data_IF_211599024499
#
_entry.id   IF_211599024499
#
_cell.length_a   1.000
_cell.length_b   1.000
_cell.length_c   1.000
_cell.angle_alpha   90.00
_cell.angle_beta   90.00
_cell.angle_gamma   90.00
#
_symmetry.space_group_name_H-M   'P 1'
#
loop_
_entity.id
_entity.type
_entity.pdbx_description
1 polymer ?
#
# COMPACT_ATOMS: atom_id res chain seq x y z
N UNK A 1 -2.28 -10.81 4.71
CA UNK A 1 -2.79 -9.68 3.50
C UNK A 1 -3.88 -10.24 2.48
N UNK A 2 -3.50 -10.70 1.86
CA UNK A 2 -4.21 -11.25 0.72
C UNK A 2 -5.48 -11.37 1.20
N UNK A 3 -5.77 -12.90 2.05
CA UNK A 3 -7.02 -13.42 2.62
C UNK A 3 -7.58 -12.15 4.02
N UNK A 4 -6.96 -11.25 4.03
CA UNK A 4 -7.55 -10.19 4.75
C UNK A 4 -8.35 -9.26 3.95
N UNK A 5 -7.55 -8.99 3.09
CA UNK A 5 -8.66 -8.31 1.62
C UNK A 5 -9.52 -8.91 0.71
N UNK A 6 -9.21 -9.85 0.66
CA UNK A 6 -10.46 -10.51 -0.02
C UNK A 6 -11.48 -10.80 1.10
N UNK A 7 -10.81 -10.73 2.14
CA UNK A 7 -12.24 -10.96 3.49
C UNK A 7 -13.06 -9.65 3.55
N UNK A 8 -11.97 -8.98 3.40
CA UNK A 8 -12.69 -6.93 3.46
C UNK A 8 -13.92 -7.05 2.43
N UNK A 9 -13.41 -7.46 1.20
CA UNK A 9 -14.36 -7.12 -0.32
C UNK A 9 -15.34 -8.03 0.36
N UNK A 10 -15.27 -9.15 0.08
CA UNK A 10 -16.25 -9.85 0.79
C UNK A 10 -17.27 -10.19 1.79
N UNK A 11 -16.73 -9.25 2.83
CA UNK A 11 -17.87 -8.66 3.99
C UNK A 11 -18.92 -7.52 3.20
N UNK A 12 -17.93 -6.34 2.78
CA UNK A 12 -18.63 -5.49 1.75
C UNK A 12 -19.77 -5.57 0.66
N UNK A 13 -19.63 -6.70 0.39
CA UNK A 13 -20.66 -7.55 -0.96
C UNK A 13 -22.06 -7.99 0.21
N UNK A 14 -21.55 -8.70 1.13
CA UNK A 14 -23.09 -9.01 2.07
C UNK A 14 -23.31 -7.76 2.65
N UNK A 15 -22.42 -6.44 2.76
CA UNK A 15 -22.98 -5.52 3.44
C UNK A 15 -24.20 -5.05 2.62
N UNK A 16 -23.90 -4.75 1.25
CA UNK A 16 -25.15 -4.53 0.31
C UNK A 16 -26.37 -5.53 0.50
N UNK A 17 -26.08 -6.43 0.35
CA UNK A 17 -27.45 -7.59 0.93
C UNK A 17 -29.00 -6.73 1.59
N UNK A 18 -27.81 -5.82 2.01
CA UNK A 18 -29.30 -4.61 3.49
C UNK A 18 -28.87 -3.63 3.36
N UNK A 19 -27.73 -3.16 3.52
CA UNK A 19 -27.28 -2.07 3.50
C UNK A 19 -27.28 -1.56 1.91
N UNK A 20 -27.04 0.23 1.84
CA UNK A 20 -26.93 1.50 0.80
C UNK A 20 -25.45 1.66 0.09
N UNK A 21 -24.58 1.52 0.96
CA UNK A 21 -23.52 2.28 0.77
C UNK A 21 -22.63 1.46 2.00
N UNK A 22 -21.85 1.11 1.34
CA UNK A 22 -20.37 0.09 2.02
C UNK A 22 -19.48 1.21 3.05
N UNK A 23 -19.91 1.19 4.29
CA UNK A 23 -18.39 1.80 5.02
C UNK A 23 -17.08 1.27 4.24
N UNK A 24 -16.13 2.54 4.38
CA UNK A 24 -14.97 2.68 4.00
C UNK A 24 -14.02 1.99 4.85
N UNK A 25 -13.93 2.28 5.96
CA UNK A 25 -13.37 1.41 7.15
C UNK A 25 -13.36 -0.08 7.78
N UNK A 26 -12.52 -0.73 7.60
CA UNK A 26 -13.26 -1.92 7.39
C UNK A 26 -13.30 -2.54 9.83
N UNK A 27 -13.22 -1.37 10.19
CA UNK A 27 -13.64 -1.64 11.56
C UNK A 27 -15.12 -1.35 11.79
N UNK A 28 -15.65 -0.39 10.95
CA UNK A 28 -17.16 0.77 10.55
C UNK A 28 -17.72 -0.64 10.00
N UNK A 29 -17.35 -1.91 8.61
CA UNK A 29 -17.84 -2.50 8.27
C UNK A 29 -18.21 -3.53 9.63
N UNK A 30 -16.88 -4.27 10.09
CA UNK A 30 -17.47 -5.10 11.25
C UNK A 30 -18.04 -4.74 12.64
N UNK A 31 -18.56 -3.45 12.38
CA UNK A 31 -19.40 -3.21 13.20
C UNK A 31 -20.57 -2.94 13.26
N UNK A 32 -20.79 -3.17 11.72
CA UNK A 32 -22.20 -2.65 11.36
C UNK A 32 -23.39 -4.10 11.98
N UNK A 33 -24.64 -3.40 11.67
CA UNK A 33 -25.71 -4.49 12.05
C UNK A 33 -26.35 -5.34 11.53
N UNK A 34 -25.75 -4.68 9.55
CA UNK A 34 -26.11 -5.65 8.98
C UNK A 34 -25.63 -7.11 8.30
N UNK A 35 -23.97 -6.54 8.53
CA UNK A 35 -23.64 -8.25 8.92
C UNK A 35 -23.63 -9.12 10.35
N UNK A 36 -24.22 -8.39 11.11
CA UNK A 36 -24.19 -8.66 12.32
C UNK A 36 -25.90 -9.37 12.12
N UNK A 37 -26.57 -9.10 11.30
CA UNK A 37 -27.83 -9.80 10.97
C UNK A 37 -27.87 -10.89 10.24
N UNK A 38 -26.32 -11.20 9.35
CA UNK A 38 -26.39 -12.31 8.45
C UNK A 38 -25.59 -13.95 9.15
N UNK A 39 -24.43 -12.81 9.79
CA UNK A 39 -23.42 -13.69 10.97
C UNK A 39 -23.64 -14.15 11.79
N UNK A 40 -24.41 -13.42 12.50
CA UNK A 40 -24.53 -13.06 14.08
C UNK A 40 -23.58 -12.25 14.82
N UNK A 41 -23.73 -11.79 15.56
CA UNK A 41 -23.49 -10.52 16.51
C UNK A 41 -21.59 -11.29 17.63
N UNK A 42 -21.97 -12.83 17.90
CA UNK A 42 -20.52 -13.45 18.70
C UNK A 42 -19.53 -13.69 17.48
N UNK A 43 -20.04 -13.92 16.17
CA UNK A 43 -19.20 -14.23 14.89
C UNK A 43 -18.74 -13.09 14.41
N UNK A 44 -18.94 -11.91 14.33
CA UNK A 44 -18.38 -11.13 14.06
C UNK A 44 -17.64 -10.09 15.55
N UNK A 45 -17.80 -10.24 16.31
CA UNK A 45 -17.05 -10.25 17.76
C UNK A 45 -15.88 -10.76 17.82
N UNK A 46 -16.21 -11.94 17.12
CA UNK A 46 -14.64 -12.87 16.99
C UNK A 46 -13.78 -12.37 15.80
N UNK A 47 -14.54 -11.59 14.74
CA UNK A 47 -13.62 -11.64 13.97
C UNK A 47 -13.08 -9.64 14.07
N UNK A 48 -13.71 -8.91 14.55
CA UNK A 48 -13.35 -7.96 15.28
C UNK A 48 -12.05 -8.16 16.48
N UNK A 49 -12.12 -9.01 16.62
CA UNK A 49 -10.79 -9.48 17.56
C UNK A 49 -9.10 -9.91 16.82
N UNK A 50 -9.61 -10.44 15.26
CA UNK A 50 -8.97 -10.92 14.45
C UNK A 50 -8.14 -9.68 13.18
N UNK A 51 -9.06 -8.99 12.90
CA UNK A 51 -8.46 -8.01 11.60
C UNK A 51 -9.24 -6.94 12.23
N UNK A 52 -9.93 -6.70 13.09
CA UNK A 52 -10.93 -5.06 13.59
C UNK A 52 -10.38 -4.14 14.06
N UNK A 53 -10.50 -4.32 15.52
CA UNK A 53 -9.85 -2.99 16.02
C UNK A 53 -8.00 -2.83 16.86
N UNK A 54 -7.85 -1.79 17.16
CA UNK A 54 -6.62 -1.83 17.42
C UNK A 54 -6.64 -2.55 19.17
N UNK A 55 -7.29 -2.66 20.12
CA UNK A 55 -7.26 -3.41 21.36
C UNK A 55 -7.47 -4.78 20.72
N UNK A 56 -7.61 -5.53 19.74
CA UNK A 56 -7.51 -7.19 19.65
C UNK A 56 -6.10 -7.02 18.60
N UNK A 57 -5.82 -8.02 17.90
CA UNK A 57 -4.59 -8.76 17.16
C UNK A 57 -4.83 -7.68 16.11
N UNK A 58 -5.47 -7.07 15.66
CA UNK A 58 -5.35 -6.14 14.39
C UNK A 58 -4.57 -6.82 13.09
N UNK A 59 -4.42 -8.08 12.39
CA UNK A 59 -3.74 -8.56 11.84
C UNK A 59 -4.09 -8.08 10.47
N UNK A 60 -4.80 -7.13 10.13
CA UNK A 60 -5.30 -6.48 8.63
C UNK A 60 -3.81 -5.34 8.76
N UNK A 61 -4.06 -4.56 9.65
CA UNK A 61 -2.95 -3.03 9.88
C UNK A 61 -1.61 -4.03 10.14
N UNK A 62 -1.65 -4.44 11.20
CA UNK A 62 -0.11 -5.01 11.78
C UNK A 62 0.58 -5.68 10.15
N UNK A 63 0.06 -6.43 9.22
CA UNK A 63 0.61 -6.82 8.24
C UNK A 63 0.57 -5.71 7.46
N UNK A 64 -0.51 -5.14 6.65
CA UNK A 64 -0.84 -3.92 5.58
C UNK A 64 0.76 -2.95 5.87
N UNK A 65 0.39 -2.43 7.18
CA UNK A 65 2.09 -1.62 7.20
C UNK A 65 3.20 -1.90 7.62
N UNK A 66 3.59 -3.36 7.50
CA UNK A 66 4.88 -4.01 7.13
C UNK A 66 5.57 -4.14 8.58
N UNK A 67 4.14 -3.93 9.83
CA UNK A 67 4.76 -4.28 11.15
C UNK A 67 5.99 -5.47 11.26
N UNK A 68 5.05 -6.59 11.02
CA UNK A 68 5.57 -7.72 11.26
C UNK A 68 6.57 -8.07 10.82
N UNK A 69 7.86 -8.68 10.93
CA UNK A 69 9.06 -9.37 10.45
C UNK A 69 8.40 -10.76 10.28
N UNK A 70 9.30 -11.43 9.31
CA UNK A 70 9.15 -12.98 9.12
C UNK A 70 8.72 -13.71 10.28
N UNK A 71 8.28 -14.56 10.22
CA UNK A 71 7.73 -15.23 11.60
C UNK A 71 7.07 -15.09 12.93
N UNK A 72 7.44 -13.35 12.41
CA UNK A 72 6.65 -13.36 14.00
C UNK A 72 5.16 -13.00 13.91
N UNK A 73 4.41 -13.54 13.02
CA UNK A 73 2.81 -14.02 12.76
C UNK A 73 3.03 -15.28 13.09
N UNK A 74 2.41 -16.24 13.70
CA UNK A 74 2.43 -18.18 14.11
C UNK A 74 1.51 -17.87 12.94
N UNK A 75 1.67 -18.84 12.15
CA UNK A 75 0.85 -19.48 11.08
C UNK A 75 -0.30 -20.19 11.26
N UNK A 76 -0.76 -20.56 12.52
CA UNK A 76 -1.93 -20.55 13.40
C UNK A 76 -3.11 -19.67 13.20
N UNK A 77 -2.94 -18.18 13.59
CA UNK A 77 -3.47 -17.09 13.12
C UNK A 77 -3.83 -17.25 11.14
N UNK A 78 -2.95 -17.47 10.12
CA UNK A 78 -3.61 -17.35 9.16
C UNK A 78 -4.50 -18.79 9.21
N UNK A 79 -4.50 -20.32 9.44
CA UNK A 79 -5.05 -21.48 9.81
C UNK A 79 -6.43 -20.85 10.17
N UNK A 80 -6.48 -20.36 11.41
CA UNK A 80 -7.74 -19.59 11.74
C UNK A 80 -8.72 -19.02 11.33
N UNK A 81 -8.00 -17.87 10.81
CA UNK A 81 -8.50 -17.27 9.38
C UNK A 81 -9.30 -17.93 8.62
N UNK A 82 -8.62 -18.75 7.87
CA UNK A 82 -8.85 -19.64 6.65
C UNK A 82 -10.09 -20.26 7.05
N UNK A 83 -10.31 -20.92 8.26
CA UNK A 83 -11.51 -21.52 9.24
C UNK A 83 -12.76 -20.27 9.22
N UNK A 84 -12.45 -19.13 9.80
CA UNK A 84 -13.06 -18.27 9.96
C UNK A 84 -14.10 -18.04 8.58
N UNK A 85 -13.28 -17.69 7.34
CA UNK A 85 -14.06 -17.63 6.27
C UNK A 85 -14.14 -18.40 5.81
N UNK A 86 -14.11 -19.75 5.94
CA UNK A 86 -15.04 -20.95 5.61
C UNK A 86 -16.31 -21.15 6.13
N UNK A 87 -16.12 -20.59 7.49
CA UNK A 87 -17.23 -20.50 8.57
C UNK A 87 -18.41 -19.70 8.12
N UNK A 88 -18.07 -18.54 7.78
CA UNK A 88 -18.77 -17.50 7.44
C UNK A 88 -19.51 -17.62 5.97
N UNK A 89 -18.72 -18.59 4.48
CA UNK A 89 -19.19 -18.82 3.71
C UNK A 89 -20.55 -19.77 3.85
N UNK A 90 -20.28 -20.65 4.72
CA UNK A 90 -21.30 -21.63 5.40
C UNK A 90 -22.74 -20.66 5.50
N UNK A 91 -22.56 -19.77 6.44
CA UNK A 91 -23.48 -18.97 7.47
C UNK A 91 -24.31 -18.06 6.10
N UNK A 92 -23.78 -17.17 4.93
CA UNK A 92 -23.86 -16.49 3.81
C UNK A 92 -24.84 -17.47 3.05
N UNK A 93 -24.13 -18.70 2.67
CA UNK A 93 -25.35 -19.50 1.85
C UNK A 93 -26.86 -20.05 2.79
N UNK A 94 -26.42 -20.20 4.17
CA UNK A 94 -27.58 -20.83 4.77
C UNK A 94 -28.54 -19.38 4.90
N UNK A 95 -28.19 -17.93 4.97
CA UNK A 95 -28.62 -16.76 4.90
C UNK A 95 -29.66 -16.55 3.61
N UNK A 96 -28.59 -17.07 2.63
CA UNK A 96 -29.40 -16.35 0.78
C UNK A 96 -30.01 -17.43 0.33
N UNK A 97 -30.16 -18.78 1.66
CA UNK A 97 -31.12 -19.93 1.11
C UNK A 97 -32.44 -19.45 1.81
N UNK A 98 -32.41 -19.07 3.11
CA UNK A 98 -33.74 -18.84 3.66
C UNK A 98 -33.98 -17.26 3.30
N UNK A 99 -33.52 -16.55 2.65
CA UNK A 99 -34.21 -14.99 2.47
C UNK A 99 -34.41 -14.97 0.73
N UNK A 100 -33.83 -15.78 -0.33
CA UNK A 100 -33.58 -15.56 -1.57
C UNK A 100 -33.32 -14.48 -2.03
N UNK A 101 -32.15 -14.01 -1.48
CA UNK A 101 -31.68 -12.96 -1.75
C UNK A 101 -30.65 -13.61 -3.16
N UNK A 102 -30.02 -12.86 -3.95
CA UNK A 102 -28.83 -13.00 -4.42
C UNK A 102 -27.46 -12.20 -4.13
N UNK A 103 -26.41 -12.81 -3.88
CA UNK A 103 -25.41 -12.11 -3.79
C UNK A 103 -25.00 -11.30 -5.07
N UNK A 104 -24.50 -10.00 -4.91
CA UNK A 104 -24.23 -9.17 -6.23
C UNK A 104 -22.15 -8.52 -5.74
N UNK A 105 -21.81 -9.25 -6.48
CA UNK A 105 -20.22 -9.01 -6.36
C UNK A 105 -19.96 -7.46 -7.00
N UNK A 106 -19.30 -6.55 -6.46
CA UNK A 106 -19.04 -5.40 -6.51
C UNK A 106 -17.87 -5.31 -7.72
N UNK A 107 -17.58 -4.53 -8.91
CA UNK A 107 -16.57 -4.40 -10.14
C UNK A 107 -15.48 -4.20 -9.54
N UNK A 108 -14.13 -4.68 -9.75
CA UNK A 108 -12.33 -4.52 -9.42
C UNK A 108 -12.28 -3.04 -10.06
N UNK A 109 -11.55 -2.31 -9.69
CA UNK A 109 -11.03 -1.08 -10.35
C UNK A 109 -10.13 -1.50 -10.99
N UNK A 110 -9.71 -0.84 -12.01
CA UNK A 110 -8.93 -0.55 -13.07
C UNK A 110 -8.16 0.40 -12.79
N UNK A 111 -6.72 0.71 -12.29
CA UNK A 111 -6.07 2.09 -11.96
C UNK A 111 -6.12 2.78 -13.35
N UNK A 112 -7.12 3.71 -12.90
CA UNK A 112 -7.17 5.29 -14.11
C UNK A 112 -5.71 5.67 -14.50
N UNK A 113 -5.10 6.38 -15.76
CA UNK A 113 -4.30 7.65 -15.89
C UNK A 113 -2.43 6.76 -15.78
N UNK A 114 -2.70 5.31 -15.89
CA UNK A 114 -1.52 4.53 -15.12
C UNK A 114 -0.27 4.83 -16.69
N UNK A 115 -0.72 5.07 -17.95
CA UNK A 115 0.22 5.24 -18.76
C UNK A 115 1.26 6.48 -18.50
N UNK A 116 0.49 7.57 -18.17
CA UNK A 116 0.75 9.08 -17.60
C UNK A 116 2.19 8.64 -16.68
N UNK A 117 1.89 7.82 -15.74
CA UNK A 117 2.89 7.63 -14.35
C UNK A 117 3.79 6.74 -14.58
N UNK A 118 3.74 5.44 -16.02
CA UNK A 118 4.90 4.92 -16.28
C UNK A 118 6.01 5.37 -16.92
N UNK A 119 7.32 5.77 -15.91
CA UNK A 119 8.10 6.43 -15.98
C UNK A 119 9.30 5.63 -16.48
N UNK A 120 9.69 4.80 -15.42
CA UNK A 120 10.04 3.73 -15.46
C UNK A 120 10.48 2.42 -16.81
N UNK A 121 11.46 2.42 -16.95
CA UNK A 121 11.50 1.05 -18.52
C UNK A 121 11.26 -0.12 -17.33
N UNK A 122 10.74 -1.56 -18.23
CA UNK A 122 11.17 -2.84 -18.27
C UNK A 122 12.10 -3.31 -17.20
N UNK A 123 11.96 -3.71 -16.25
CA UNK A 123 13.20 -4.06 -15.09
C UNK A 123 13.57 -5.41 -15.85
N UNK A 124 15.13 -4.94 -15.78
CA UNK A 124 15.96 -6.45 -16.42
C UNK A 124 16.74 -6.58 -15.61
N UNK A 125 17.29 -7.69 -16.33
CA UNK A 125 18.15 -8.79 -15.81
C UNK A 125 19.26 -8.52 -14.96
N UNK A 126 19.88 -7.25 -15.37
CA UNK A 126 20.88 -6.59 -14.87
C UNK A 126 20.22 -5.57 -13.70
N UNK A 127 19.06 -5.00 -13.68
CA UNK A 127 18.96 -4.20 -12.46
C UNK A 127 18.34 -5.28 -11.44
N UNK A 128 17.84 -6.49 -11.85
CA UNK A 128 17.21 -7.17 -10.85
C UNK A 128 18.76 -8.00 -9.84
N UNK A 129 19.59 -8.54 -11.00
CA UNK A 129 21.17 -8.50 -10.22
C UNK A 129 21.50 -7.19 -9.06
N UNK A 130 21.59 -6.22 -9.59
CA UNK A 130 21.66 -5.21 -8.80
C UNK A 130 21.03 -4.63 -7.72
N UNK A 131 19.36 -4.97 -7.34
CA UNK A 131 18.86 -5.28 -6.25
C UNK A 131 18.83 -6.39 -5.49
N UNK A 132 19.65 -7.72 -6.22
CA UNK A 132 19.40 -8.73 -4.86
C UNK A 132 21.37 -7.75 -4.09
N UNK A 133 21.87 -7.73 -5.02
CA UNK A 133 23.17 -7.12 -4.17
C UNK A 133 22.68 -5.90 -2.84
N UNK A 134 22.13 -4.81 -3.73
CA UNK A 134 21.76 -3.80 -2.87
C UNK A 134 20.74 -3.87 -1.55
N UNK A 135 20.00 -5.29 -1.56
CA UNK A 135 19.18 -5.30 -0.86
C UNK A 135 19.81 -5.70 0.80
N UNK A 136 21.14 -6.51 0.68
CA UNK A 136 21.62 -7.06 1.89
C UNK A 136 22.89 -5.70 2.15
N UNK A 137 22.96 -5.21 1.34
CA UNK A 137 24.12 -4.00 1.62
C UNK A 137 23.40 -2.42 2.11
N UNK A 138 21.90 -2.12 1.64
CA UNK A 138 21.38 -0.81 1.42
C UNK A 138 21.16 -0.90 3.05
N UNK A 139 21.08 0.33 4.20
CA UNK A 139 20.63 0.59 5.65
C UNK A 139 19.27 0.85 5.33
N UNK A 140 18.84 1.38 4.48
CA UNK A 140 17.40 0.86 4.11
C UNK A 140 16.74 0.06 4.63
N UNK A 141 17.47 -1.83 4.58
CA UNK A 141 16.30 -2.59 4.55
C UNK A 141 16.67 -2.81 5.75
N UNK A 142 15.88 -3.22 7.54
CA UNK A 142 16.16 -3.73 8.05
C UNK A 142 16.41 -4.98 8.12
N UNK A 143 17.91 -5.72 8.57
CA UNK A 143 18.11 -7.25 8.14
C UNK A 143 17.08 -8.36 8.81
N UNK A 144 16.18 -7.98 9.84
CA UNK A 144 15.03 -8.59 10.00
C UNK A 144 14.00 -9.04 9.06
N UNK A 145 14.02 -7.62 8.00
CA UNK A 145 12.92 -8.12 7.04
C UNK A 145 13.57 -8.34 5.50
N UNK A 146 14.71 -8.50 5.17
CA UNK A 146 15.69 -9.24 3.80
C UNK A 146 14.91 -10.33 3.45
N UNK A 147 14.29 -11.26 4.38
CA UNK A 147 13.47 -12.62 3.33
C UNK A 147 11.92 -11.89 2.68
N UNK A 148 11.32 -10.85 3.43
CA UNK A 148 10.47 -10.13 2.33
C UNK A 148 10.64 -9.51 1.00
N UNK A 149 11.76 -9.04 1.10
CA UNK A 149 12.50 -8.64 -0.37
C UNK A 149 12.76 -9.47 -1.08
N UNK A 150 13.34 -10.90 -0.50
CA UNK A 150 13.56 -12.29 -1.35
C UNK A 150 12.57 -12.69 -2.41
N UNK A 151 11.72 -12.82 -1.38
CA UNK A 151 10.05 -13.35 -1.55
C UNK A 151 9.87 -12.70 -2.46
N UNK A 152 9.47 -11.12 -2.37
CA UNK A 152 8.98 -10.29 -3.68
C UNK A 152 9.96 -10.43 -5.03
N UNK A 153 11.41 -10.36 -4.74
CA UNK A 153 12.08 -11.03 -6.03
C UNK A 153 11.73 -11.89 -6.56
N UNK A 154 11.32 -13.47 -5.89
CA UNK A 154 10.66 -14.55 -6.33
C UNK A 154 9.41 -14.39 -6.88
N UNK A 155 8.66 -13.89 -6.24
CA UNK A 155 7.06 -13.62 -6.97
C UNK A 155 7.37 -12.38 -8.31
N UNK A 156 7.98 -11.43 -8.47
CA UNK A 156 8.35 -11.10 -9.90
C UNK A 156 9.04 -11.65 -11.17
N UNK A 157 9.84 -12.89 -10.53
CA UNK A 157 10.48 -13.74 -11.49
C UNK A 157 9.63 -14.77 -11.82
N UNK A 158 8.90 -14.92 -11.05
CA UNK A 158 7.74 -16.23 -11.04
C UNK A 158 6.44 -15.40 -11.74
N UNK A 159 6.06 -14.30 -12.24
CA UNK A 159 5.44 -13.69 -13.12
C UNK A 159 4.16 -13.64 -12.47
N UNK A 160 4.15 -13.65 -10.94
CA UNK A 160 3.09 -13.04 -9.57
C UNK A 160 3.42 -11.79 -9.44
N UNK A 161 2.97 -10.77 -9.92
CA UNK A 161 3.07 -9.64 -9.74
C UNK A 161 2.37 -8.83 -9.11
N UNK A 162 0.87 -8.99 -8.65
CA UNK A 162 0.35 -8.75 -7.37
C UNK A 162 1.19 -9.18 -6.19
N UNK A 163 2.02 -10.23 -5.92
CA UNK A 163 2.42 -10.40 -4.63
C UNK A 163 3.53 -9.95 -4.38
N UNK A 164 4.68 -9.67 -5.79
CA UNK A 164 5.27 -8.90 -5.46
C UNK A 164 5.40 -7.27 -5.18
N UNK A 165 4.32 -6.63 -5.62
CA UNK A 165 3.95 -5.27 -5.22
C UNK A 165 3.10 -5.43 -3.99
N UNK A 166 2.31 -6.36 -3.45
CA UNK A 166 1.59 -6.35 -2.11
C UNK A 166 3.23 -6.41 -0.64
N UNK A 167 4.11 -7.16 -1.18
CA UNK A 167 5.62 -7.24 -0.10
C UNK A 167 6.13 -5.98 -0.62
N UNK A 168 6.69 -5.65 -1.95
CA UNK A 168 7.28 -4.65 -1.84
C UNK A 168 7.10 -2.93 -1.10
N UNK A 169 5.29 -2.87 -1.12
CA UNK A 169 4.36 -1.58 -0.59
C UNK A 169 4.73 -1.42 0.67
N UNK A 170 4.64 -2.76 1.26
CA UNK A 170 4.84 -3.29 2.43
C UNK A 170 6.34 -2.88 3.14
N UNK A 171 6.85 -3.56 2.20
CA UNK A 171 8.65 -2.86 2.86
C UNK A 171 8.97 -1.81 2.59
N UNK A 172 8.53 -1.20 1.17
CA UNK A 172 8.88 -0.04 1.44
C UNK A 172 8.92 1.41 2.34
N UNK A 173 7.15 0.78 2.97
CA UNK A 173 6.58 1.78 4.30
C UNK A 173 7.61 1.07 5.47
N UNK A 174 8.03 -0.03 5.77
CA UNK A 174 9.22 -0.54 6.79
C UNK A 174 10.28 0.90 6.84
N UNK A 175 10.94 0.38 5.68
CA UNK A 175 11.71 1.26 5.15
C UNK A 175 11.58 2.70 5.30
N UNK A 176 10.85 3.46 4.64
CA UNK A 176 10.51 5.09 4.47
C UNK A 176 10.53 5.35 6.63
N UNK A 177 9.64 4.34 7.57
CA UNK A 177 9.58 4.69 8.82
C UNK A 177 10.66 4.28 9.41
N UNK A 178 11.80 3.44 8.86
CA UNK A 178 13.30 3.50 9.41
C UNK A 178 14.36 4.74 9.28
N UNK A 179 13.96 5.33 7.97
CA UNK A 179 14.39 6.57 7.68
C UNK A 179 14.18 7.97 8.55
N UNK A 180 12.56 7.71 8.57
CA UNK A 180 12.04 8.93 9.12
C UNK A 180 12.25 8.80 10.78
N UNK A 181 12.57 7.44 11.45
CA UNK A 181 12.55 7.81 12.35
C UNK A 181 14.33 8.42 13.09
N UNK A 182 15.08 7.77 12.26
CA UNK A 182 16.31 8.10 12.09
C UNK A 182 16.86 9.59 11.56
N UNK A 183 15.74 10.13 10.52
CA UNK A 183 16.12 11.55 10.32
C UNK A 183 15.68 12.11 11.60
N UNK A 184 14.64 12.34 11.88
CA UNK A 184 13.88 12.58 12.99
C UNK A 184 14.16 12.68 14.47
N UNK A 185 15.18 11.58 14.91
CA UNK A 185 15.41 11.80 16.06
C UNK A 185 14.69 10.47 16.96
N UNK A 186 13.67 9.88 16.22
CA UNK A 186 12.38 9.84 17.09
C UNK A 186 12.00 7.92 16.59
N UNK A 187 13.40 6.75 17.04
CA UNK A 187 13.24 5.55 17.23
C UNK A 187 11.84 4.89 17.94
N UNK A 188 11.09 5.65 19.18
CA UNK A 188 10.01 5.22 19.27
C UNK A 188 8.77 5.57 18.65
N UNK A 189 8.59 5.95 17.49
CA UNK A 189 7.62 6.40 16.62
C UNK A 189 7.52 5.45 14.89
N UNK A 190 8.43 4.51 15.69
CA UNK A 190 9.04 3.80 13.83
C UNK A 190 7.43 2.98 14.01
N UNK A 191 6.50 2.24 15.03
CA UNK A 191 5.03 2.14 14.68
C UNK A 191 4.24 3.44 14.56
N UNK A 192 4.56 4.67 15.15
CA UNK A 192 3.43 5.29 14.64
C UNK A 192 3.61 6.56 13.37
N UNK A 193 4.61 6.21 13.08
CA UNK A 193 4.79 7.32 12.20
C UNK A 193 3.82 7.67 10.57
N UNK A 194 3.70 8.84 11.06
CA UNK A 194 2.74 9.86 9.82
C UNK A 194 4.38 10.58 9.18
N UNK A 195 4.86 9.02 7.97
CA UNK A 195 5.86 9.44 7.10
C UNK A 195 5.56 10.40 6.34
N UNK A 196 4.38 10.82 5.53
CA UNK A 196 4.20 11.53 4.33
C UNK A 196 3.72 12.87 4.92
N UNK A 197 4.04 13.39 6.37
CA UNK A 197 3.12 14.51 7.11
C UNK A 197 4.21 15.39 6.67
N UNK A 198 3.88 16.92 6.67
CA UNK A 198 4.47 18.00 6.38
C UNK A 198 5.41 18.13 8.32
N UNK A 199 4.33 18.12 9.17
CA UNK A 199 4.89 18.28 10.35
C UNK A 199 4.72 17.30 11.77
N UNK A 200 5.54 17.28 12.66
CA UNK A 200 5.54 16.22 13.68
C UNK A 200 4.25 16.45 14.22
N UNK A 201 3.83 15.89 15.11
CA UNK A 201 2.88 16.23 16.29
C UNK A 201 3.38 17.51 17.26
N UNK A 202 4.87 17.59 17.46
CA UNK A 202 5.48 18.56 18.20
C UNK A 202 5.80 20.00 17.43
N UNK A 203 5.18 20.28 16.25
CA UNK A 203 5.09 20.90 15.22
C UNK A 203 6.23 21.31 14.36
N UNK A 204 6.85 20.61 14.88
CA UNK A 204 8.34 20.55 13.67
C UNK A 204 8.31 19.71 12.80
N UNK A 205 9.57 20.42 11.79
CA UNK A 205 9.13 20.09 9.95
C UNK A 205 9.74 18.54 10.22
N UNK A 206 8.89 17.82 9.61
CA UNK A 206 9.57 16.36 9.08
C UNK A 206 10.75 16.60 8.12
N UNK A 207 11.68 15.43 8.73
CA UNK A 207 13.35 15.94 7.28
C UNK A 207 13.18 15.10 6.50
N UNK A 208 11.84 13.79 6.56
CA UNK A 208 12.23 12.90 5.31
C UNK A 208 12.14 13.62 4.30
N UNK A 209 10.66 14.25 3.85
CA UNK A 209 10.33 14.58 2.86
C UNK A 209 11.76 15.55 2.42
N UNK A 210 12.21 16.13 3.05
CA UNK A 210 13.26 17.28 2.83
C UNK A 210 14.83 16.54 2.32
N UNK A 211 14.91 15.43 2.92
CA UNK A 211 16.17 14.39 2.59
C UNK A 211 15.53 13.29 1.40
N UNK A 212 14.52 13.30 1.15
CA UNK A 212 14.20 12.27 0.14
C UNK A 212 14.21 13.12 -1.24
N UNK A 213 13.63 14.55 -0.85
CA UNK A 213 13.89 15.20 -2.28
C UNK A 213 12.33 15.36 -3.04
N UNK A 214 11.90 16.40 -3.78
CA UNK A 214 10.62 16.27 -4.33
C UNK A 214 10.42 15.45 -5.40
N UNK A 215 11.57 15.07 -6.33
CA UNK A 215 10.99 13.91 -7.11
C UNK A 215 10.46 12.26 -6.47
N UNK A 216 11.25 12.25 -5.32
CA UNK A 216 11.54 10.96 -5.35
C UNK A 216 9.58 10.86 -4.15
N UNK A 217 9.01 12.20 -3.28
CA UNK A 217 7.94 12.66 -2.98
C UNK A 217 6.79 12.52 -4.16
N UNK A 218 7.30 13.29 -4.86
CA UNK A 218 6.20 13.62 -5.90
C UNK A 218 6.11 12.12 -6.78
N UNK A 219 6.64 10.95 -6.48
CA UNK A 219 6.63 9.24 -7.18
C UNK A 219 5.57 8.66 -6.01
N UNK A 220 6.30 8.98 -4.90
CA UNK A 220 5.67 8.23 -3.53
C UNK A 220 3.90 8.86 -3.68
N UNK A 221 3.65 10.29 -3.50
CA UNK A 221 2.58 10.27 -3.81
C UNK A 221 1.51 10.29 -4.86
N UNK A 222 1.95 10.44 -5.87
CA UNK A 222 1.00 9.72 -6.66
C UNK A 222 0.72 8.39 -7.11
N UNK A 223 1.86 7.94 -7.24
CA UNK A 223 1.72 6.13 -6.57
C UNK A 223 0.93 5.65 -5.63
N UNK A 224 1.04 6.48 -4.46
CA UNK A 224 0.36 5.92 -3.21
C UNK A 224 -0.64 6.56 -2.48
N UNK A 225 -1.23 8.46 -2.77
CA UNK A 225 -2.05 9.20 -1.86
C UNK A 225 -2.44 9.52 -3.00
N UNK A 226 -2.43 10.15 -3.90
CA UNK A 226 -3.13 11.19 -4.99
C UNK A 226 -4.65 10.58 -4.99
N UNK A 227 -5.37 11.32 -4.98
CA UNK A 227 -7.26 11.03 -4.93
C UNK A 227 -7.46 10.44 -6.25
N UNK A 228 -6.80 11.33 -7.22
CA UNK A 228 -6.65 10.88 -8.76
C UNK A 228 -5.34 10.04 -9.37
N UNK A 229 -4.60 9.74 -8.30
CA UNK A 229 -3.82 8.82 -8.57
C UNK A 229 -4.22 6.95 -8.40
N UNK A 230 -3.63 5.87 -8.78
CA UNK A 230 -3.78 4.85 -8.83
C UNK A 230 -3.72 4.28 -7.33
N UNK A 231 -3.41 4.87 -5.90
CA UNK A 231 -3.64 4.46 -5.00
C UNK A 231 -3.21 3.05 -4.79
N UNK A 232 -2.71 2.76 -5.42
CA UNK A 232 -2.57 0.90 -5.72
C UNK A 232 -2.29 0.26 -4.27
N UNK A 233 -1.67 1.13 -3.08
CA UNK A 233 -1.65 0.00 -1.64
C UNK A 233 -2.72 0.43 -1.09
N UNK A 234 -3.61 1.59 -1.19
CA UNK A 234 -5.18 1.23 -0.86
C UNK A 234 -6.03 0.21 -1.53
N UNK A 235 -6.07 0.17 -2.56
CA UNK A 235 -6.94 -0.97 -3.24
C UNK A 235 -6.60 -2.18 -3.37
N UNK A 236 -5.29 -2.57 -3.31
CA UNK A 236 -4.87 -3.81 -3.00
C UNK A 236 -5.25 -4.60 -1.41
N UNK A 237 -5.05 -3.30 -0.90
CA UNK A 237 -5.25 -3.64 0.92
C UNK A 237 -6.72 -3.73 1.43
N UNK A 238 -7.88 -3.14 0.30
CA UNK A 238 -8.76 -3.38 0.15
C UNK A 238 -9.50 -4.55 -0.50
N UNK A 239 -8.60 -5.10 -1.34
CA UNK A 239 -9.30 -6.36 -2.30
C UNK A 239 -9.46 -5.95 -3.25
N UNK A 240 -9.97 -4.57 -4.03
CA UNK A 240 -10.43 -3.87 -5.31
C UNK A 240 -9.75 -4.31 -6.31
N UNK A 241 -8.84 -4.58 -6.02
CA UNK A 241 -7.97 -5.12 -7.58
C UNK A 241 -7.74 -6.62 -7.83
N UNK A 242 -8.28 -6.89 -8.97
CA UNK A 242 -7.78 -8.52 -8.92
C UNK A 242 -6.49 -8.68 -9.37
N UNK A 243 -5.74 -9.57 -9.00
CA UNK A 243 -5.07 -9.78 -8.16
C UNK A 243 -4.01 -10.84 -9.57
N UNK A 244 -4.84 -11.46 -10.41
CA UNK A 244 -4.51 -12.11 -11.47
C UNK A 244 -3.94 -11.67 -12.52
N UNK A 245 -4.59 -10.31 -13.04
CA UNK A 245 -4.17 -8.97 -13.80
C UNK A 245 -3.68 -8.29 -13.69
N UNK A 246 -2.88 -8.25 -12.57
CA UNK A 246 -1.99 -7.28 -11.80
C UNK A 246 -1.77 -6.57 -13.01
N UNK A 247 -1.16 -5.60 -13.39
CA UNK A 247 0.07 -5.01 -14.75
C UNK A 247 1.36 -4.84 -14.45
N UNK A 248 2.42 -5.56 -14.95
CA UNK A 248 3.42 -5.95 -14.83
C UNK A 248 4.12 -4.73 -15.07
N UNK A 249 3.01 -3.89 -15.03
CA UNK A 249 4.10 -2.15 -15.87
C UNK A 249 4.72 -1.40 -14.59
N UNK A 250 2.87 -1.48 -13.64
CA UNK A 250 2.81 -1.16 -12.53
C UNK A 250 4.20 -1.64 -11.24
N UNK A 251 4.19 -3.26 -11.52
CA UNK A 251 5.35 -3.83 -10.53
C UNK A 251 6.67 -3.23 -10.71
N UNK A 252 7.12 -3.10 -12.23
CA UNK A 252 8.62 -2.39 -12.74
C UNK A 252 8.46 -0.80 -12.26
N UNK A 253 7.37 0.09 -11.74
CA UNK A 253 7.50 0.97 -11.84
C UNK A 253 7.93 1.20 -9.85
N UNK A 254 7.20 0.54 -9.19
CA UNK A 254 7.21 -0.24 -7.61
C UNK A 254 9.17 -0.95 -7.58
N UNK A 255 9.36 -1.58 -8.63
CA UNK A 255 10.61 -2.17 -8.52
C UNK A 255 11.72 -1.31 -8.69
N UNK A 256 11.35 -0.70 -9.74
CA UNK A 256 12.43 0.51 -10.58
C UNK A 256 13.00 1.37 -9.73
N UNK A 257 11.86 1.80 -8.86
CA UNK A 257 11.75 3.16 -7.63
C UNK A 257 12.53 2.67 -6.63
N UNK A 258 12.30 0.90 -6.05
CA UNK A 258 12.69 0.46 -4.59
C UNK A 258 14.42 0.51 -5.20
N UNK A 259 14.57 0.02 -6.41
CA UNK A 259 15.89 0.10 -6.59
C UNK A 259 16.65 1.48 -6.52
N UNK A 260 16.31 2.32 -6.70
CA UNK A 260 16.68 3.64 -6.73
C UNK A 260 16.60 4.37 -5.79
N UNK A 261 15.82 3.78 -4.91
CA UNK A 261 16.02 3.96 -3.19
C UNK A 261 16.79 3.31 -2.86
N UNK A 262 17.03 2.08 -2.36
CA UNK A 262 17.93 1.25 -2.21
C UNK A 262 19.35 1.89 -1.78
N UNK A 263 19.29 2.24 -3.17
CA UNK A 263 21.27 3.16 -3.66
C UNK A 263 21.44 3.67 -3.24
N UNK A 264 20.51 4.80 -2.77
CA UNK A 264 20.87 5.82 -1.87
C UNK A 264 21.07 5.85 -0.46
N UNK A 265 21.08 4.45 0.04
CA UNK A 265 21.73 3.93 0.94
C UNK A 265 22.61 2.75 0.84
N UNK A 266 23.30 2.67 0.00
CA UNK A 266 24.48 1.61 0.07
C UNK A 266 25.57 2.76 0.11
N UNK A 267 27.44 2.06 0.27
CA UNK A 267 28.32 2.87 0.23
C UNK A 267 28.73 3.12 -1.14
N UNK A 268 28.92 4.58 -0.96
CA UNK A 268 29.46 5.42 -2.01
C UNK A 268 30.38 4.75 -3.24
N UNK A 269 31.48 3.88 -2.23
CA UNK A 269 32.00 3.14 -3.65
C UNK A 269 31.04 1.72 -4.40
N UNK A 270 30.32 1.09 -3.18
CA UNK A 270 29.17 0.41 -4.10
C UNK A 270 28.90 0.98 -5.16
N UNK A 271 27.72 2.42 -4.56
CA UNK A 271 26.85 3.37 -5.68
C UNK A 271 27.45 3.50 -6.75
N UNK A 272 28.99 3.94 -6.35
CA UNK A 272 30.21 3.98 -8.54
C UNK A 272 30.15 2.96 -8.84
N UNK A 273 30.11 1.88 -8.12
CA UNK A 273 30.17 0.51 -9.44
C UNK A 273 28.68 0.58 -10.30
N UNK A 274 27.75 0.76 -9.17
CA UNK A 274 26.11 0.36 -9.84
C UNK A 274 26.51 1.27 -10.59
N UNK A 275 26.20 2.05 -10.56
CA UNK A 275 26.10 3.43 -11.46
C UNK A 275 27.03 3.51 -13.41
N UNK A 276 27.97 2.52 -13.07
CA UNK A 276 28.40 2.40 -14.33
C UNK A 276 27.62 1.33 -15.17
N UNK A 277 26.60 0.64 -15.03
CA UNK A 277 25.62 0.17 -15.39
C UNK A 277 24.59 0.92 -15.86
N UNK A 278 24.82 1.20 -17.70
CA UNK A 278 23.81 2.16 -18.28
C UNK A 278 21.88 1.73 -17.84
N UNK A 279 21.82 1.13 -17.24
CA UNK A 279 20.18 0.70 -16.75
C UNK A 279 19.78 1.31 -15.50
N UNK A 280 20.70 0.94 -14.71
CA UNK A 280 21.05 1.61 -13.10
C UNK A 280 20.90 3.21 -13.65
N UNK A 281 22.03 3.51 -14.26
CA UNK A 281 22.35 5.02 -14.33
C UNK A 281 20.99 5.86 -14.87
N UNK A 282 20.09 4.76 -16.36
CA UNK A 282 19.00 5.74 -16.52
C UNK A 282 18.05 5.31 -15.07
N UNK A 283 17.88 4.51 -14.38
CA UNK A 283 16.56 4.80 -13.28
C UNK A 283 17.00 5.94 -12.58
N UNK A 284 17.87 6.16 -11.96
CA UNK A 284 18.59 7.20 -11.25
C UNK A 284 18.19 8.51 -11.73
N UNK A 285 18.75 8.56 -13.31
CA UNK A 285 17.86 9.94 -14.20
C UNK A 285 16.82 10.29 -14.00
N UNK A 286 16.29 9.01 -14.29
CA UNK A 286 14.55 9.48 -14.29
C UNK A 286 13.83 9.54 -12.90
N UNK A 287 14.69 9.17 -11.91
CA UNK A 287 14.05 9.16 -10.57
C UNK A 287 14.18 10.71 -10.19
N UNK A 288 15.23 11.21 -10.55
CA UNK A 288 15.80 12.46 -10.28
C UNK A 288 15.15 13.36 -11.30
N UNK A 289 14.85 13.27 -12.07
CA UNK A 289 14.13 14.02 -13.21
C UNK A 289 12.66 13.91 -13.18
N UNK A 290 11.63 13.11 -12.08
CA UNK A 290 10.45 12.65 -12.29
C UNK A 290 9.79 13.99 -11.40
N UNK A 291 8.72 14.58 -12.46
CA UNK A 291 7.73 15.45 -12.09
C UNK A 291 6.37 14.58 -11.42
N UNK A 292 5.52 15.71 -10.59
CA UNK A 292 4.37 15.08 -10.31
C UNK A 292 3.49 15.10 -11.49
N UNK A 293 2.55 14.14 -11.84
CA UNK A 293 1.85 13.46 -13.39
C UNK A 293 0.13 13.84 -12.96
N UNK A 294 -0.13 13.23 -11.64
CA UNK A 294 -1.47 13.71 -10.90
C UNK A 294 -1.75 15.04 -10.73
N UNK A 295 -0.55 16.33 -10.28
CA UNK A 295 -0.85 17.44 -10.25
C UNK A 295 -1.41 18.44 -10.61
N UNK A 296 -2.66 18.90 -10.54
CA UNK A 296 -2.92 19.58 -11.49
C UNK A 296 -2.88 21.07 -12.39
N UNK A 297 -1.54 21.41 -12.01
CA UNK A 297 -0.05 21.85 -13.21
C UNK A 297 -0.35 21.08 -14.67
N UNK A 298 0.07 19.79 -14.26
CA UNK A 298 0.39 18.73 -15.08
C UNK A 298 -0.91 18.30 -15.84
N UNK A 299 -1.79 18.01 -15.47
CA UNK A 299 -2.95 17.91 -16.25
C UNK A 299 -3.39 19.28 -16.87
N UNK A 300 -3.42 20.45 -16.29
CA UNK A 300 -3.30 21.39 -17.36
C UNK A 300 -2.57 21.90 -18.79
N UNK A 301 -1.27 21.59 -18.22
CA UNK A 301 -0.06 21.04 -19.72
C UNK A 301 -1.11 20.20 -20.31
N UNK A 302 -1.57 19.18 -20.11
CA UNK A 302 -1.70 17.92 -21.02
C UNK A 302 -2.90 18.80 -21.40
N UNK A 303 -3.53 18.71 -20.95
CA UNK A 303 -4.78 19.69 -21.63
C UNK A 303 -4.61 20.50 -23.00
N UNK A 304 -4.12 21.94 -22.21
CA UNK A 304 -3.02 22.68 -23.53
C UNK A 304 -2.54 21.91 -24.73
N UNK A 305 -1.46 21.30 -24.59
CA UNK A 305 -0.67 20.16 -25.59
C UNK A 305 -1.94 19.85 -26.37
N UNK A 306 -2.79 18.77 -26.02
CA UNK A 306 -4.01 18.57 -26.87
C UNK A 306 -4.58 19.14 -27.31
N UNK A 307 -4.92 20.51 -26.83
CA UNK A 307 -5.79 21.18 -27.91
C UNK A 307 -4.90 22.09 -28.70
N UNK A 308 -3.44 21.99 -28.65
CA UNK A 308 -2.93 22.45 -29.79
C UNK A 308 -2.09 21.24 -30.57
N UNK A 309 -2.12 19.98 -30.59
CA UNK A 309 -2.14 18.81 -31.04
C UNK A 309 -3.67 18.65 -32.28
N UNK A 310 -5.00 19.25 -31.49
CA UNK A 310 -6.18 19.31 -32.48
C UNK A 310 -6.46 20.32 -33.54
N UNK A 311 -5.00 21.47 -33.59
CA UNK A 311 -5.37 22.60 -34.37
C UNK A 311 -4.93 22.69 -35.45
N UNK A 312 -4.73 22.30 -36.22
CA UNK A 312 -4.02 22.82 -38.06
C UNK A 312 -4.09 24.23 -37.56
N UNK A 313 -2.96 24.93 -37.44
CA UNK A 313 -2.88 26.60 -37.65
C UNK A 313 -3.21 27.29 -36.77
N UNK A 314 -2.62 27.51 -35.66
CA UNK A 314 -2.72 28.87 -35.19
C UNK A 314 -1.11 29.27 -34.77
N UNK A 315 -0.77 30.27 -35.81
CA UNK A 315 0.29 30.72 -34.95
C UNK A 315 0.06 31.55 -33.59
N UNK A 316 1.01 31.41 -33.24
CA UNK A 316 0.78 32.02 -31.95
C UNK A 316 2.80 33.02 -31.71
N UNK A 317 2.38 34.62 -31.98
CA UNK A 317 3.52 35.05 -31.64
C UNK A 317 4.59 35.24 -30.42
N UNK A 318 5.80 36.02 -30.66
CA UNK A 318 6.52 36.34 -29.29
C UNK A 318 6.07 36.04 -27.67
N UNK A 319 4.52 36.37 -27.48
CA UNK A 319 3.77 36.51 -26.05
C UNK A 319 3.93 35.36 -25.49
N UNK A 320 4.25 33.95 -25.72
CA UNK A 320 3.64 32.34 -25.45
C UNK A 320 5.38 32.39 -24.95
N UNK A 321 6.29 33.35 -25.10
CA UNK A 321 7.78 33.33 -24.66
C UNK A 321 8.06 34.09 -23.90
N UNK A 322 7.63 35.24 -23.64
CA UNK A 322 7.33 36.39 -22.53
C UNK A 322 6.42 35.66 -21.57
N UNK A 323 5.42 34.87 -21.73
CA UNK A 323 4.96 33.96 -19.96
C UNK A 323 5.73 32.93 -19.96
N UNK A 324 6.39 32.39 -20.10
CA UNK A 324 7.55 31.24 -20.17
C UNK A 324 8.74 32.27 -19.26
N UNK A 325 9.07 33.29 -19.55
CA UNK A 325 10.23 34.43 -19.14
C UNK A 325 9.47 34.72 -17.82
N UNK A 326 8.50 35.50 -18.01
CA UNK A 326 7.52 35.62 -16.80
C UNK A 326 7.22 34.97 -15.82
N UNK A 327 7.11 33.89 -16.00
CA UNK A 327 7.05 32.75 -14.94
C UNK A 327 8.02 32.20 -14.38
N UNK A 328 8.89 32.20 -15.30
CA UNK A 328 10.94 32.17 -14.54
C UNK A 328 11.54 33.40 -13.25
N UNK A 329 10.90 34.35 -13.86
CA UNK A 329 11.08 35.94 -13.29
C UNK A 329 10.44 36.33 -11.94
N UNK A 330 8.95 35.39 -12.00
CA UNK A 330 7.96 35.96 -10.94
C UNK A 330 8.15 34.87 -9.42
N UNK A 331 9.51 33.81 -9.80
CA UNK A 331 9.85 32.78 -8.63
C UNK A 331 11.19 33.89 -7.75
N UNK A 332 11.04 34.57 -7.03
CA UNK A 332 11.85 35.56 -6.46
C UNK A 332 11.07 35.28 -5.06
N UNK A 333 11.10 34.36 -3.85
CA UNK A 333 10.45 34.48 -2.33
C UNK A 333 8.82 33.21 -2.65
N UNK A 334 8.72 32.16 -1.39
CA UNK A 334 10.19 31.92 -0.50
C UNK A 334 10.52 30.29 -1.00
N UNK A 335 10.98 29.49 0.19
CA UNK A 335 11.90 28.10 -0.50
C UNK A 335 10.29 27.54 -0.98
N UNK A 336 11.39 26.70 -2.06
CA UNK A 336 10.15 25.70 -2.78
C UNK A 336 9.50 24.70 -2.85
N UNK A 337 9.62 24.31 -1.44
CA UNK A 337 8.73 23.30 -0.17
C UNK A 337 7.63 24.15 0.25
N UNK A 338 7.17 25.37 0.58
CA UNK A 338 6.14 25.67 0.92
C UNK A 338 5.08 25.55 -0.28
N UNK A 339 5.22 25.85 -1.22
CA UNK A 339 3.88 25.55 -2.22
C UNK A 339 3.88 24.10 -2.24
N UNK A 340 4.87 23.14 -2.24
CA UNK A 340 4.68 21.59 -2.54
C UNK A 340 3.71 21.51 -0.90
N UNK A 341 3.23 21.60 -0.16
CA UNK A 341 2.78 21.41 1.18
C UNK A 341 1.33 21.88 0.73
N UNK A 342 1.31 23.44 0.16
CA UNK A 342 0.08 23.95 -0.43
C UNK A 342 -0.84 22.73 -1.14
N UNK A 343 0.03 22.08 -1.95
CA UNK A 343 -1.11 21.82 -2.93
C UNK A 343 -1.43 20.40 -2.47
N UNK A 344 -0.53 19.69 -1.88
CA UNK A 344 -0.80 18.30 -0.72
C UNK A 344 -1.53 18.24 0.79
N UNK A 345 -1.81 19.16 1.37
CA UNK A 345 -1.97 19.58 2.36
C UNK A 345 -3.18 19.13 3.10
N UNK A 346 -4.21 19.29 1.30
CA UNK A 346 -5.84 18.59 1.33
C UNK A 346 -5.90 17.32 1.01
N UNK A 347 -4.53 16.72 0.95
CA UNK A 347 -4.46 15.06 -0.42
C UNK A 347 -3.81 14.08 1.25
N UNK A 348 -3.46 15.06 2.84
CA UNK A 348 -2.39 13.93 3.68
C UNK A 348 -3.24 13.42 4.68
N UNK A 349 -4.57 13.59 4.81
CA UNK A 349 -5.63 13.13 5.63
C UNK A 349 -6.28 11.67 5.73
N UNK A 350 -6.11 11.28 4.53
CA UNK A 350 -6.89 9.88 4.32
C UNK A 350 -6.47 8.46 3.73
N UNK A 351 -4.75 8.48 3.67
CA UNK A 351 -4.11 7.64 3.09
C UNK A 351 -2.97 6.66 4.45
N UNK A 352 -2.55 7.76 4.64
CA UNK A 352 -1.99 7.18 6.27
C UNK A 352 -2.23 7.47 7.63
N UNK A 353 -3.18 8.26 7.42
CA UNK A 353 -3.79 8.56 9.18
C UNK A 353 -5.00 7.17 9.35
N UNK A 354 -4.60 6.41 10.05
CA UNK A 354 -5.32 5.41 11.35
C UNK A 354 -4.21 4.77 11.75
N UNK A 355 -3.42 4.79 12.89
CA UNK A 355 -4.47 5.29 14.60
C UNK A 355 -3.34 6.10 15.56
N UNK A 356 -3.99 7.10 15.47
CA UNK A 356 -3.33 8.35 16.65
C UNK A 356 -4.41 7.72 18.00
N UNK A 357 -4.09 6.60 18.04
CA UNK A 357 -4.54 5.44 19.53
C UNK A 357 -3.54 5.08 19.89
N UNK A 358 -2.82 5.71 20.92
CA UNK A 358 -1.57 5.20 21.74
C UNK A 358 -1.28 3.52 21.55
N UNK A 359 -0.58 3.29 21.25
CA UNK A 359 -0.36 1.58 20.89
C UNK A 359 0.08 1.86 22.36
N UNK A 360 -0.73 1.26 23.72
CA UNK A 360 -0.07 1.15 24.74
C UNK A 360 1.10 -0.07 24.73
N UNK A 361 2.56 0.66 24.56
CA UNK A 361 3.54 -0.99 24.36
C UNK A 361 4.06 -0.59 26.20
N UNK A 362 2.71 -1.80 26.43
CA UNK A 362 3.25 -2.59 27.63
C UNK A 362 3.53 -3.86 26.91
N UNK A 363 4.37 -4.08 26.71
CA UNK A 363 5.29 -5.42 26.82
C UNK A 363 4.30 -6.22 25.91
N UNK A 364 5.22 -6.57 24.43
CA UNK A 364 5.70 -8.05 24.84
C UNK A 364 6.79 -8.80 25.99
N UNK A 365 6.27 -8.54 26.82
CA UNK A 365 6.58 -9.38 27.64
C UNK A 365 6.16 -10.68 27.29
N UNK A 366 6.36 -11.71 27.06
CA UNK A 366 5.76 -13.46 27.23
C UNK A 366 5.81 -13.50 28.49
N UNK A 367 4.32 -14.00 28.65
CA UNK A 367 3.92 -15.22 29.79
C UNK A 367 4.31 -16.44 29.49
N UNK A 368 4.91 -16.99 30.24
CA UNK A 368 5.26 -18.64 30.35
C UNK A 368 4.32 -19.40 29.54
N UNK A 369 4.47 -20.45 28.48
CA UNK A 369 3.53 -21.05 27.67
C UNK A 369 2.73 -21.38 28.74
N UNK A 370 1.40 -22.26 29.12
CA UNK A 370 0.70 -23.08 29.21
C UNK A 370 -0.79 -22.84 29.93
N UNK A 371 -1.84 -23.52 29.03
CA UNK A 371 -3.17 -23.62 29.65
C UNK A 371 -4.46 -22.79 29.16
N UNK A 372 -3.60 -21.18 28.38
CA UNK A 372 -5.33 -20.49 28.13
C UNK A 372 -5.34 -20.70 26.53
N UNK A 373 -3.96 -21.09 25.88
CA UNK A 373 -4.53 -21.44 24.52
C UNK A 373 -5.54 -23.01 24.04
N UNK A 374 -4.87 -23.89 25.26
CA UNK A 374 -5.45 -24.97 24.60
C UNK A 374 -7.15 -24.93 24.81
N UNK A 375 -7.88 -24.68 25.17
CA UNK A 375 -9.40 -24.02 25.41
C UNK A 375 -9.52 -24.32 23.97
N UNK A 376 -9.14 -23.38 23.30
CA UNK A 376 -9.55 -22.90 22.06
C UNK A 376 -9.75 -24.13 20.94
N UNK A 377 -8.35 -25.30 21.05
CA UNK A 377 -8.27 -26.12 20.03
C UNK A 377 -9.06 -27.41 20.47
N UNK A 378 -9.90 -27.56 21.51
CA UNK A 378 -10.25 -28.73 21.85
C UNK A 378 -11.21 -29.22 21.50
N UNK A 379 -12.48 -28.54 20.50
CA UNK A 379 -13.65 -28.78 20.34
C UNK A 379 -13.86 -28.67 18.84
N UNK A 380 -13.29 -29.00 17.57
CA UNK A 380 -13.25 -28.92 16.44
C UNK A 380 -13.02 -30.25 15.90
N UNK A 381 -14.23 -31.05 15.29
CA UNK A 381 -13.85 -32.40 14.60
C UNK A 381 -14.23 -32.33 13.22
N UNK A 382 -13.44 -33.63 12.74
CA UNK A 382 -12.63 -33.52 11.26
C UNK A 382 -13.90 -32.47 10.57
N UNK A 383 -13.71 -31.45 9.45
CA UNK A 383 -14.36 -31.75 8.51
C UNK A 383 -13.46 -31.88 7.10
N UNK A 384 -14.07 -32.10 5.82
CA UNK A 384 -13.75 -33.10 4.94
C UNK A 384 -12.85 -31.35 4.28
N UNK A 385 -11.55 -31.42 3.62
CA UNK A 385 -10.60 -30.40 3.00
C UNK A 385 -11.86 -30.05 2.08
N UNK A 386 -12.44 -30.77 0.97
CA UNK A 386 -13.09 -29.96 -0.19
C UNK A 386 -14.36 -29.56 -0.12
N UNK A 387 -14.84 -29.63 1.48
CA UNK A 387 -15.78 -28.59 1.84
C UNK A 387 -15.22 -27.40 1.97
N UNK A 388 -14.24 -27.17 2.52
CA UNK A 388 -13.28 -25.99 2.64
C UNK A 388 -13.21 -25.17 1.64
N UNK A 389 -12.77 -25.67 0.80
CA UNK A 389 -12.22 -25.19 -0.54
C UNK A 389 -13.80 -24.18 -1.08
N UNK A 390 -14.52 -25.49 -1.04
CA UNK A 390 -15.25 -24.97 -2.09
C UNK A 390 -16.41 -23.70 -1.21
N UNK A 391 -16.55 -23.91 -0.19
CA UNK A 391 -17.28 -22.81 1.10
C UNK A 391 -15.67 -21.55 0.72
N UNK A 392 -14.86 -21.76 0.79
CA UNK A 392 -13.64 -20.21 0.52
C UNK A 392 -13.91 -19.72 -0.82
N UNK A 393 -14.25 -20.76 -1.99
CA UNK A 393 -14.47 -19.85 -3.22
C UNK A 393 -15.58 -19.64 -3.36
N UNK A 394 -16.73 -20.09 -2.66
CA UNK A 394 -18.34 -19.23 -3.17
C UNK A 394 -18.01 -17.64 -1.75
N UNK A 395 -17.14 -17.20 -1.55
CA UNK A 395 -17.21 -16.47 -0.22
C UNK A 395 -16.05 -15.66 -0.72
N UNK A 396 -14.75 -16.21 -1.57
CA UNK A 396 -13.82 -15.12 -1.51
C UNK A 396 -13.65 -14.90 -3.06
N UNK A 397 -13.92 -16.02 -4.07
CA UNK A 397 -13.75 -16.25 -5.44
C UNK A 397 -14.95 -15.93 -6.17
N UNK A 398 -15.51 -15.95 -6.00
CA UNK A 398 -17.29 -15.39 -6.93
C UNK A 398 -17.22 -13.88 -7.11
#
# INVERSE_FOLDING_TARGET
MKLTSCLERALGDVFLLIGKECPFLLRDLLASEELAQVFGQSVMNVLKVFVGSPCGLNLRNVLWHGFASPEEVPPKYCSMMMLLTAGLGQLLKSYLQKTKLTLAHRSFITPTNLEDLLVFPDVTYEVLSVLEEAMTKSAFILKIMLPYWEVALVKFKSHRFADCAILLLTQLETGLRNVFATLNRCPQRLLTAEILAKHLNDGKINQLPLFLGEPAMEFLWDFLNHQEGPRIRDHLSHGEINLHEFSKETTNQLLAFSVVLLLRFVDEGLLSVFKEKASVELLISLAEGYSSRCHPVFQLKKQVCRMQGAGRGVYVSETTCLLQRCWKGAVCLPPMMERFWTAYTGCTERVFIFSASIFNVRGLNTPPCDHVNTAIFLYIGPMKEQETQLCMHAFLLS
#
